data_IF_919756380045
#
_entry.id   IF_919756380045
#
_cell.length_a   1.000
_cell.length_b   1.000
_cell.length_c   1.000
_cell.angle_alpha   90.00
_cell.angle_beta   90.00
_cell.angle_gamma   90.00
#
_symmetry.space_group_name_H-M   'P 1'
#
loop_
_entity.id
_entity.type
_entity.pdbx_description
1 polymer ?
#
# COMPACT_ATOMS: atom_id res chain seq x y z
N UNK A 1 5.04 12.26 -33.64
CA UNK A 1 6.12 13.49 -33.05
C UNK A 1 5.26 14.23 -32.23
N UNK A 2 4.44 15.01 -32.42
CA UNK A 2 4.23 16.25 -31.27
C UNK A 2 3.02 15.36 -30.46
N UNK A 3 2.37 14.54 -30.38
CA UNK A 3 1.20 13.76 -29.56
C UNK A 3 2.10 13.34 -28.70
N UNK A 4 2.72 12.74 -28.94
CA UNK A 4 3.21 10.82 -28.33
C UNK A 4 4.31 11.61 -26.92
N UNK A 5 4.80 12.73 -27.22
CA UNK A 5 5.62 13.77 -26.28
C UNK A 5 4.84 14.17 -25.09
N UNK A 6 2.94 14.93 -26.13
CA UNK A 6 2.29 15.39 -25.10
C UNK A 6 1.93 14.69 -23.82
N UNK A 7 1.53 13.20 -24.88
CA UNK A 7 1.21 12.31 -23.41
C UNK A 7 2.09 11.73 -23.00
N UNK A 8 3.31 11.57 -23.08
CA UNK A 8 4.29 11.29 -22.05
C UNK A 8 4.55 12.50 -21.21
N UNK A 9 3.94 13.29 -21.30
CA UNK A 9 4.77 14.78 -20.27
C UNK A 9 3.86 14.62 -19.63
N UNK A 10 2.01 14.29 -19.75
CA UNK A 10 0.75 14.00 -18.62
C UNK A 10 1.30 12.85 -17.88
N UNK A 11 1.79 11.41 -18.38
CA UNK A 11 1.73 10.40 -17.73
C UNK A 11 2.97 10.65 -16.79
N UNK A 12 4.16 11.26 -17.25
CA UNK A 12 5.33 11.72 -16.13
C UNK A 12 4.99 12.54 -15.32
N UNK A 13 4.11 13.71 -15.60
CA UNK A 13 3.42 14.38 -14.03
C UNK A 13 2.97 13.78 -13.75
N UNK A 14 2.44 12.77 -13.80
CA UNK A 14 0.99 11.64 -12.37
C UNK A 14 2.32 11.16 -12.03
N UNK A 15 3.16 10.54 -12.68
CA UNK A 15 4.08 9.59 -11.97
C UNK A 15 4.83 10.31 -11.02
N UNK A 16 5.64 11.54 -10.89
CA UNK A 16 6.00 12.42 -10.17
C UNK A 16 5.35 12.99 -8.99
N UNK A 17 3.52 13.31 -9.36
CA UNK A 17 2.41 13.33 -8.69
C UNK A 17 2.08 12.52 -7.70
N UNK A 18 2.44 10.74 -8.14
CA UNK A 18 1.88 9.97 -7.39
C UNK A 18 3.16 9.27 -6.10
N UNK A 19 4.65 9.25 -6.54
CA UNK A 19 5.38 9.00 -6.21
C UNK A 19 5.82 9.70 -4.46
N UNK A 20 6.04 8.30 -3.73
CA UNK A 20 6.94 8.92 -2.67
C UNK A 20 8.52 8.11 -2.40
N UNK A 21 9.10 9.15 -1.93
CA UNK A 21 10.84 8.80 -2.03
C UNK A 21 11.15 8.32 -3.69
N UNK A 22 10.71 8.14 -4.32
CA UNK A 22 11.57 7.82 -5.96
C UNK A 22 10.48 6.26 -5.93
N UNK A 23 9.54 5.76 -5.64
CA UNK A 23 8.64 4.80 -5.23
C UNK A 23 7.10 5.34 -5.85
N UNK A 24 6.85 4.03 -6.16
CA UNK A 24 5.03 4.04 -6.78
C UNK A 24 4.31 2.88 -6.25
N UNK A 25 3.02 2.88 -5.94
CA UNK A 25 2.39 1.98 -5.69
C UNK A 25 1.64 0.94 -6.87
N UNK A 26 2.19 -0.25 -6.51
CA UNK A 26 1.18 -1.31 -7.81
C UNK A 26 0.01 -0.80 -8.06
N UNK A 27 -0.65 -0.46 -7.48
CA UNK A 27 -2.47 0.21 -7.79
C UNK A 27 -2.18 1.62 -8.20
N UNK A 28 -1.51 2.68 -7.69
CA UNK A 28 -1.16 3.78 -8.71
C UNK A 28 -0.36 3.50 -10.49
N UNK A 29 0.77 2.67 -10.28
CA UNK A 29 1.12 2.44 -11.34
C UNK A 29 -0.02 1.70 -12.97
N UNK A 30 -0.52 1.11 -12.43
CA UNK A 30 -1.80 -0.15 -12.75
C UNK A 30 -3.09 1.82 -13.54
N UNK A 31 -2.83 2.41 -12.31
CA UNK A 31 -4.01 3.47 -12.63
C UNK A 31 -3.75 4.62 -13.89
N UNK A 32 -2.12 4.33 -13.68
CA UNK A 32 -1.59 5.31 -14.71
C UNK A 32 -1.62 4.90 -16.30
N UNK A 33 -1.21 3.18 -15.95
CA UNK A 33 -1.12 2.65 -17.22
C UNK A 33 -2.80 2.56 -18.01
N UNK A 34 -3.68 2.52 -17.19
CA UNK A 34 -5.11 2.77 -17.61
C UNK A 34 -5.09 4.00 -18.15
N UNK A 35 -4.33 5.02 -17.85
CA UNK A 35 -4.81 6.40 -18.15
C UNK A 35 -3.99 6.30 -19.96
N UNK A 36 -2.90 5.88 -19.18
CA UNK A 36 -1.56 6.14 -20.87
C UNK A 36 -2.55 5.15 -21.99
N UNK A 37 -3.02 4.10 -21.34
CA UNK A 37 -3.79 3.44 -22.13
C UNK A 37 -5.07 4.05 -23.19
N UNK A 38 -6.31 4.81 -22.79
CA UNK A 38 -6.82 5.89 -23.14
C UNK A 38 -6.32 7.12 -23.83
N UNK A 39 -5.08 7.39 -23.43
CA UNK A 39 -4.15 8.31 -24.11
C UNK A 39 -3.60 7.78 -25.39
N UNK A 40 -3.72 6.47 -25.85
CA UNK A 40 -3.06 5.83 -27.02
C UNK A 40 -1.32 5.65 -27.09
N UNK A 41 -1.15 5.83 -25.54
CA UNK A 41 0.57 5.33 -25.10
C UNK A 41 0.78 4.30 -24.76
N UNK A 42 1.31 3.22 -25.48
CA UNK A 42 1.53 2.02 -25.04
C UNK A 42 2.04 1.61 -23.56
N UNK A 43 2.07 0.56 -23.01
CA UNK A 43 2.96 0.58 -21.42
C UNK A 43 4.14 0.38 -21.12
N UNK A 44 4.36 -0.54 -22.52
CA UNK A 44 6.24 -0.28 -22.83
C UNK A 44 6.94 0.90 -22.41
N UNK A 45 6.21 2.22 -23.55
CA UNK A 45 6.70 3.49 -22.79
C UNK A 45 7.13 3.61 -21.64
N UNK A 46 5.54 3.44 -20.63
CA UNK A 46 5.70 3.95 -19.41
C UNK A 46 6.81 3.24 -18.54
N UNK A 47 6.74 1.88 -18.85
CA UNK A 47 7.64 1.29 -18.14
C UNK A 47 9.33 1.35 -18.30
N UNK A 48 9.34 1.94 -19.96
CA UNK A 48 10.80 2.24 -19.67
C UNK A 48 10.95 3.75 -19.22
N UNK A 49 10.26 4.66 -19.06
CA UNK A 49 10.30 5.91 -18.22
C UNK A 49 10.20 5.66 -17.03
N UNK A 50 9.92 4.51 -16.14
CA UNK A 50 10.28 4.05 -15.26
C UNK A 50 11.49 3.54 -14.96
N UNK A 51 11.76 2.48 -15.51
CA UNK A 51 13.36 2.43 -15.72
C UNK A 51 14.28 3.30 -15.72
N UNK A 52 14.36 4.34 -16.87
CA UNK A 52 15.40 4.93 -16.85
C UNK A 52 15.26 6.30 -15.63
N UNK A 53 14.24 6.31 -14.61
CA UNK A 53 13.89 7.57 -13.90
C UNK A 53 14.35 6.60 -12.58
N UNK A 54 14.64 5.28 -13.14
CA UNK A 54 15.00 3.94 -11.74
C UNK A 54 13.72 3.96 -10.53
N UNK A 55 12.42 4.34 -10.80
CA UNK A 55 11.33 4.68 -9.93
C UNK A 55 10.84 2.93 -9.49
N UNK A 56 10.97 3.00 -8.31
CA UNK A 56 10.66 1.23 -7.73
C UNK A 56 8.98 1.53 -7.41
N UNK A 57 8.71 0.34 -8.91
CA UNK A 57 7.37 -0.11 -8.51
C UNK A 57 6.94 -0.96 -7.09
N UNK A 58 6.53 -0.20 -5.83
CA UNK A 58 6.51 -1.50 -4.69
C UNK A 58 4.80 -2.36 -5.29
N UNK A 59 5.26 -3.32 -4.92
CA UNK A 59 4.32 -4.61 -5.38
C UNK A 59 3.37 -4.48 -4.06
N UNK A 60 1.79 -4.79 -4.68
CA UNK A 60 1.00 -4.73 -3.72
C UNK A 60 0.51 -6.34 -3.29
N UNK A 61 1.76 -6.06 -2.21
CA UNK A 61 1.63 -7.80 -1.68
C UNK A 61 0.91 -7.13 -0.52
N UNK A 62 0.06 -8.31 0.01
CA UNK A 62 -1.06 -8.74 1.18
C UNK A 62 0.10 -8.52 2.14
N UNK A 63 1.26 -8.70 2.04
CA UNK A 63 2.19 -8.83 3.23
C UNK A 63 2.60 -7.75 3.34
N UNK A 64 2.25 -6.63 2.86
CA UNK A 64 3.16 -5.22 2.91
C UNK A 64 1.63 -4.56 3.69
N UNK A 65 0.95 -4.50 3.29
CA UNK A 65 -0.73 -4.22 3.46
C UNK A 65 -0.47 -4.93 5.03
N UNK A 66 -0.17 -5.80 5.22
CA UNK A 66 -0.88 -6.52 6.83
C UNK A 66 0.54 -5.52 7.85
N UNK A 67 2.01 -5.16 7.16
CA UNK A 67 2.74 -4.91 8.27
C UNK A 67 2.43 -3.38 8.43
N UNK A 68 2.06 -2.69 7.39
CA UNK A 68 1.13 -1.57 7.42
C UNK A 68 0.03 -1.11 8.65
N UNK A 69 -1.17 -2.20 8.36
CA UNK A 69 -2.11 -2.37 9.58
C UNK A 69 -1.61 -2.65 10.83
N UNK A 70 -0.73 -3.94 10.98
CA UNK A 70 0.03 -4.15 11.99
C UNK A 70 0.19 -2.57 12.93
N UNK A 71 1.62 -1.92 12.52
CA UNK A 71 2.09 -1.08 13.09
C UNK A 71 1.13 0.19 13.35
N UNK A 72 0.15 0.21 12.69
CA UNK A 72 -1.09 1.36 12.87
C UNK A 72 -1.78 0.92 14.07
N UNK A 73 -2.16 -0.24 13.54
CA UNK A 73 -3.28 -1.07 14.48
C UNK A 73 -2.15 -0.95 16.22
N UNK A 74 -1.14 -1.44 16.32
CA UNK A 74 -0.86 -1.10 17.53
C UNK A 74 0.04 0.36 17.74
N UNK A 75 0.03 1.19 17.56
CA UNK A 75 0.39 2.54 17.74
C UNK A 75 -0.75 3.27 18.17
N UNK A 76 -2.05 3.21 17.47
CA UNK A 76 -3.36 3.37 17.52
C UNK A 76 -4.01 3.13 18.86
N UNK A 77 -3.70 1.44 19.30
CA UNK A 77 -3.72 0.69 20.61
C UNK A 77 -3.20 1.22 21.66
N UNK A 78 -2.06 1.58 21.40
CA UNK A 78 -1.22 2.54 23.15
C UNK A 78 -1.99 3.91 23.22
N UNK A 79 -2.39 4.81 22.15
CA UNK A 79 -3.04 6.15 22.74
C UNK A 79 -4.60 5.67 22.85
N UNK A 80 -5.27 4.43 22.85
CA UNK A 80 -6.84 4.57 22.70
C UNK A 80 -7.06 5.08 23.92
N UNK A 81 -8.23 5.68 23.76
CA UNK A 81 -9.16 5.98 25.03
C UNK A 81 -10.07 5.10 25.37
N UNK A 82 -10.54 4.48 24.39
CA UNK A 82 -11.56 3.15 24.56
C UNK A 82 -11.32 1.81 23.97
N UNK A 83 -10.85 0.93 24.46
CA UNK A 83 -10.21 -0.29 23.72
C UNK A 83 -11.92 -1.11 22.53
N UNK A 84 -13.00 -0.94 22.52
CA UNK A 84 -14.29 -1.37 22.24
C UNK A 84 -14.15 -0.69 20.35
N UNK A 85 -14.05 1.16 20.88
CA UNK A 85 -13.56 2.18 19.75
C UNK A 85 -12.69 1.79 18.66
N UNK A 86 -11.46 0.99 19.44
CA UNK A 86 -10.29 1.42 18.64
C UNK A 86 -10.05 0.38 17.81
N UNK A 87 -10.94 -0.98 18.34
CA UNK A 87 -10.80 -2.71 17.70
C UNK A 87 -12.03 -1.96 16.68
N UNK A 88 -13.10 -1.23 16.40
CA UNK A 88 -13.94 -1.23 15.35
C UNK A 88 -13.56 -0.25 14.44
N UNK A 89 -12.33 1.42 14.59
CA UNK A 89 -12.15 1.75 13.88
C UNK A 89 -10.88 0.72 13.08
N UNK A 90 -9.92 -0.07 13.68
CA UNK A 90 -9.20 -0.47 13.07
C UNK A 90 -9.63 -1.11 12.20
N UNK A 91 -10.76 -2.44 12.29
CA UNK A 91 -11.62 -3.13 11.34
C UNK A 91 -12.06 -2.37 10.65
N UNK A 92 -12.24 -1.45 10.94
CA UNK A 92 -12.62 -0.31 9.04
C UNK A 92 -11.18 -0.42 8.13
N UNK A 93 -10.02 0.55 9.06
CA UNK A 93 -9.11 0.45 8.73
C UNK A 93 -8.46 0.01 7.86
N UNK A 94 -8.59 -1.47 8.41
CA UNK A 94 -8.26 -2.87 7.71
C UNK A 94 -9.01 -3.15 6.46
N UNK A 95 -10.35 -2.95 6.73
CA UNK A 95 -11.36 -3.09 5.10
C UNK A 95 -10.83 -1.71 4.29
N UNK A 96 -10.41 -0.52 4.81
CA UNK A 96 -10.48 0.16 3.64
C UNK A 96 -8.93 0.10 3.17
N UNK A 97 -7.62 -0.17 3.40
CA UNK A 97 -6.79 -1.00 3.06
C UNK A 97 -7.04 -2.59 2.63
N UNK A 98 -7.75 -3.03 1.52
CA UNK A 98 -7.84 -4.23 0.62
C UNK A 98 -8.05 -5.54 1.96
N UNK A 99 -7.32 -5.08 2.94
CA UNK A 99 -7.20 -6.04 3.81
C UNK A 99 -8.56 -7.61 4.26
N UNK A 100 -8.47 -8.60 3.93
CA UNK A 100 -9.21 -9.79 3.74
C UNK A 100 -10.04 -9.68 5.40
N UNK A 101 -11.04 -9.77 6.04
CA UNK A 101 -11.89 -10.05 7.18
C UNK A 101 -11.45 -10.91 8.14
N UNK A 102 -10.85 -11.77 7.54
CA UNK A 102 -9.84 -12.82 8.33
C UNK A 102 -8.78 -12.55 8.79
N UNK A 103 -8.10 -12.10 8.00
CA UNK A 103 -6.90 -11.64 8.15
C UNK A 103 -6.92 -10.31 9.60
N UNK A 104 -8.04 -9.71 8.79
CA UNK A 104 -8.47 -8.29 9.82
C UNK A 104 -8.32 -9.20 11.32
N UNK A 105 -9.59 -10.32 11.28
CA UNK A 105 -10.36 -10.59 12.85
C UNK A 105 -8.58 -11.47 13.35
N UNK A 106 -8.48 -11.92 12.72
CA UNK A 106 -7.15 -13.17 13.28
C UNK A 106 -6.19 -11.90 14.15
N UNK A 107 -5.71 -10.83 13.37
CA UNK A 107 -4.53 -9.77 13.48
C UNK A 107 -5.05 -8.74 14.87
N UNK A 108 -6.45 -8.25 14.70
CA UNK A 108 -6.54 -7.76 16.10
C UNK A 108 -7.21 -9.05 17.30
N UNK A 109 -7.13 -10.58 16.94
CA UNK A 109 -7.64 -11.08 18.13
C UNK A 109 -6.01 -11.38 18.78
N UNK A 110 -5.32 -11.27 17.76
CA UNK A 110 -3.09 -11.70 18.21
C UNK A 110 -3.27 -10.15 18.96
N UNK A 111 -3.40 -8.82 18.61
CA UNK A 111 -3.10 -7.94 19.02
C UNK A 111 -3.74 -7.61 20.66
N UNK A 112 -5.03 -8.46 20.65
CA UNK A 112 -5.34 -8.57 22.10
C UNK A 112 -4.84 -8.62 23.13
N UNK A 113 -3.36 -9.52 22.78
CA UNK A 113 -3.00 -9.89 23.92
C UNK A 113 -1.87 -9.55 23.83
N UNK A 114 -1.39 -8.69 22.59
CA UNK A 114 0.46 -8.13 22.86
C UNK A 114 0.28 -6.75 23.40
N UNK A 115 1.20 -6.65 24.72
CA UNK A 115 1.02 -5.28 25.48
C UNK A 115 2.65 -4.51 24.96
N UNK A 116 3.31 -5.06 24.32
CA UNK A 116 4.66 -4.63 23.57
C UNK A 116 4.90 -5.04 22.02
N UNK A 117 5.54 -3.83 21.65
CA UNK A 117 6.27 -3.60 20.02
C UNK A 117 6.43 -4.83 20.04
N UNK A 118 7.49 -5.72 20.72
CA UNK A 118 8.70 -6.53 20.59
C UNK A 118 7.81 -8.09 20.37
N UNK A 119 6.69 -7.90 21.33
CA UNK A 119 5.88 -9.44 21.13
C UNK A 119 5.06 -9.03 19.69
N UNK A 120 4.66 -8.34 19.53
CA UNK A 120 3.90 -7.89 18.39
C UNK A 120 4.74 -8.36 17.11
N UNK A 121 5.90 -8.13 16.62
CA UNK A 121 7.43 -8.17 16.13
C UNK A 121 7.12 -9.83 16.18
N UNK A 122 6.59 -10.63 16.58
CA UNK A 122 6.76 -12.03 16.61
C UNK A 122 5.66 -12.85 15.96
N UNK A 123 4.01 -11.63 15.98
CA UNK A 123 3.42 -11.95 15.58
C UNK A 123 3.08 -11.36 13.88
N UNK A 124 3.79 -10.49 13.29
CA UNK A 124 3.73 -10.29 12.31
C UNK A 124 4.77 -11.10 12.11
N UNK A 125 5.73 -11.65 12.38
CA UNK A 125 6.83 -12.96 11.46
C UNK A 125 5.78 -14.34 11.32
N UNK A 126 5.36 -14.43 12.17
CA UNK A 126 4.40 -15.40 12.21
C UNK A 126 3.43 -15.37 11.07
N UNK A 127 3.16 -14.67 10.71
CA UNK A 127 1.85 -14.43 9.48
C UNK A 127 3.12 -14.04 8.17
N UNK A 128 4.06 -14.02 8.03
CA UNK A 128 4.99 -13.77 7.22
C UNK A 128 5.97 -15.27 6.64
N UNK A 129 5.47 -16.18 7.72
CA UNK A 129 6.69 -17.38 7.89
C UNK A 129 5.48 -18.56 7.17
N UNK A 130 4.32 -18.66 6.87
CA UNK A 130 3.48 -18.77 6.44
C UNK A 130 2.80 -18.38 4.96
#
# INVERSE_FOLDING_TARGET
MGTEIVKLKIISGMIQSSMINNALEQTEYEFICSIGSHLGLMQDVIDEYIKEEEIFILPDNLTSKVIRFYKMALRDKKQRKSYFKWVRASYKQGLHMGLPQDTIRNFLYDLHFCEEYSEGEQVIKKYLAK
#
